data_IF_943982013864
#
_entry.id   IF_943982013864
#
_cell.length_a   1.000
_cell.length_b   1.000
_cell.length_c   1.000
_cell.angle_alpha   90.00
_cell.angle_beta   90.00
_cell.angle_gamma   90.00
#
_symmetry.space_group_name_H-M   'P 1'
#
loop_
_entity.id
_entity.type
_entity.pdbx_description
1 polymer ?
#
# COMPACT_ATOMS: atom_id res chain seq x y z
N UNK A 1 -32.78 10.62 14.80
CA UNK A 1 -31.70 10.41 13.93
C UNK A 1 -31.26 8.82 14.20
N UNK A 2 -31.65 7.92 13.20
CA UNK A 2 -31.24 6.71 13.54
C UNK A 2 -29.59 6.15 13.18
N UNK A 3 -29.44 5.69 13.94
CA UNK A 3 -27.78 5.29 14.03
C UNK A 3 -27.61 3.94 13.40
N UNK A 4 -29.06 2.78 13.17
CA UNK A 4 -28.54 2.23 11.98
C UNK A 4 -28.40 2.47 10.32
N UNK A 5 -28.52 3.83 9.68
CA UNK A 5 -28.48 3.91 8.22
C UNK A 5 -26.60 3.99 8.31
N UNK A 6 -25.85 4.12 8.99
CA UNK A 6 -24.61 4.52 8.99
C UNK A 6 -23.92 2.99 9.36
N UNK A 7 -24.12 2.64 9.95
CA UNK A 7 -23.70 0.75 10.04
C UNK A 7 -24.11 0.01 8.83
N UNK A 8 -25.26 0.05 7.83
CA UNK A 8 -25.32 -0.23 6.95
C UNK A 8 -24.53 0.26 5.94
N UNK A 9 -24.46 1.80 5.51
CA UNK A 9 -23.13 2.16 4.49
C UNK A 9 -21.79 1.73 5.37
N UNK A 10 -21.65 1.58 5.94
CA UNK A 10 -20.00 0.96 6.02
C UNK A 10 -20.03 -0.19 6.20
N UNK A 11 -21.06 -1.33 6.18
CA UNK A 11 -20.55 -2.56 5.83
C UNK A 11 -20.79 -2.80 4.12
N UNK A 12 -21.60 -2.01 3.44
CA UNK A 12 -21.59 -2.17 2.02
C UNK A 12 -20.46 -1.67 1.00
N UNK A 13 -19.60 -0.76 1.90
CA UNK A 13 -18.58 0.29 1.64
C UNK A 13 -17.30 -0.53 2.16
N UNK A 14 -17.09 -1.42 3.23
CA UNK A 14 -16.44 -2.39 3.51
C UNK A 14 -16.19 -3.70 2.49
N UNK A 15 -17.54 -3.94 2.41
CA UNK A 15 -17.96 -5.32 1.82
C UNK A 15 -17.30 -4.73 -0.26
N UNK A 16 -17.97 -3.54 -0.96
CA UNK A 16 -17.21 -3.60 -1.98
C UNK A 16 -15.76 -3.04 -2.32
N UNK A 17 -15.08 -2.87 -0.93
CA UNK A 17 -13.55 -2.59 -0.62
C UNK A 17 -12.99 -4.13 -0.90
N UNK A 18 -13.66 -4.89 0.21
CA UNK A 18 -13.23 -6.54 0.40
C UNK A 18 -13.13 -6.68 -1.31
N UNK A 19 -14.54 -6.78 -2.25
CA UNK A 19 -14.88 -7.11 -3.34
C UNK A 19 -13.77 -6.52 -4.33
N UNK A 20 -13.54 -5.28 -4.47
CA UNK A 20 -12.34 -4.47 -4.92
C UNK A 20 -10.90 -5.24 -5.39
N UNK A 21 -10.95 -5.50 -3.51
CA UNK A 21 -9.21 -6.24 -3.16
C UNK A 21 -9.33 -7.44 -3.84
N UNK A 22 -10.20 -8.33 -4.43
CA UNK A 22 -10.37 -10.16 -4.93
C UNK A 22 -9.98 -9.62 -6.26
N UNK A 23 -10.67 -8.61 -6.85
CA UNK A 23 -10.74 -8.53 -8.27
C UNK A 23 -8.75 -8.33 -8.72
N UNK A 24 -8.30 -7.36 -8.35
CA UNK A 24 -7.17 -6.90 -8.95
C UNK A 24 -5.89 -7.90 -8.29
N UNK A 25 -6.34 -9.15 -7.45
CA UNK A 25 -5.09 -10.36 -7.04
C UNK A 25 -4.91 -11.34 -8.32
N UNK A 26 -5.89 -10.94 -9.61
CA UNK A 26 -5.42 -11.75 -10.64
C UNK A 26 -5.11 -11.59 -12.16
N UNK A 27 -4.38 -9.77 -11.66
CA UNK A 27 -3.73 -9.72 -12.96
C UNK A 27 -2.35 -9.64 -13.15
N UNK A 28 -1.64 -10.02 -14.21
CA UNK A 28 0.15 -9.95 -14.05
C UNK A 28 0.34 -8.56 -14.42
N UNK A 29 1.91 -8.17 -12.95
CA UNK A 29 2.53 -6.91 -13.21
C UNK A 29 3.03 -6.59 -14.43
N UNK A 30 2.90 -6.21 -15.29
CA UNK A 30 3.29 -5.18 -16.33
C UNK A 30 4.07 -3.82 -15.72
N UNK A 31 5.37 -3.92 -16.24
CA UNK A 31 6.57 -2.74 -15.33
C UNK A 31 6.33 -1.45 -16.37
N UNK A 32 6.82 -0.20 -15.66
CA UNK A 32 7.54 1.04 -16.31
C UNK A 32 6.93 2.01 -16.39
N UNK A 33 5.40 2.03 -17.15
CA UNK A 33 4.98 2.42 -17.74
C UNK A 33 3.37 3.23 -16.84
N UNK A 34 2.66 2.34 -15.84
CA UNK A 34 1.85 2.58 -14.99
C UNK A 34 2.23 3.88 -14.24
N UNK A 35 3.14 3.77 -13.64
CA UNK A 35 3.28 5.20 -13.25
C UNK A 35 3.57 6.71 -13.63
N UNK A 36 3.37 6.65 -15.09
CA UNK A 36 3.18 7.93 -15.47
C UNK A 36 1.76 7.79 -15.24
N UNK A 37 1.04 6.81 -15.59
CA UNK A 37 -0.44 6.45 -15.75
C UNK A 37 -1.39 7.08 -14.85
N UNK A 38 -1.22 7.22 -13.97
CA UNK A 38 -1.77 7.72 -12.47
C UNK A 38 -1.22 9.23 -12.41
N UNK A 39 -0.03 9.52 -12.84
CA UNK A 39 -0.03 11.00 -13.21
C UNK A 39 -0.36 11.20 -13.84
N UNK A 40 -1.50 10.67 -14.70
CA UNK A 40 -2.20 11.66 -16.04
C UNK A 40 -3.46 12.03 -15.63
N UNK A 41 -3.84 11.67 -14.34
CA UNK A 41 -5.53 12.17 -14.01
C UNK A 41 -4.89 13.35 -12.98
N UNK A 42 -6.02 14.66 -12.92
CA UNK A 42 -5.87 15.45 -12.33
C UNK A 42 -5.59 16.54 -10.55
N UNK A 43 -5.04 14.42 -9.61
CA UNK A 43 -4.14 14.92 -8.45
C UNK A 43 -3.12 15.05 -9.12
N UNK A 44 -2.88 15.63 -7.75
CA UNK A 44 -1.22 16.35 -7.73
C UNK A 44 -0.40 15.21 -6.33
N UNK A 45 0.44 14.47 -6.92
CA UNK A 45 1.31 13.76 -6.07
C UNK A 45 2.47 14.50 -5.94
N UNK A 46 2.54 14.12 -4.21
CA UNK A 46 4.34 14.53 -3.78
C UNK A 46 5.00 12.91 -3.52
N UNK A 47 6.14 13.18 -4.28
CA UNK A 47 7.15 12.06 -3.90
C UNK A 47 7.91 12.29 -2.24
N UNK A 48 7.00 11.76 -1.41
CA UNK A 48 7.48 11.88 0.18
C UNK A 48 8.32 10.78 0.45
N UNK A 49 9.41 10.84 1.03
CA UNK A 49 10.23 10.50 1.31
C UNK A 49 9.68 9.82 2.88
N UNK A 50 9.75 8.33 2.65
CA UNK A 50 9.12 7.70 3.97
C UNK A 50 10.00 6.29 4.60
N UNK A 51 10.29 6.06 5.61
CA UNK A 51 11.44 4.68 5.71
C UNK A 51 10.30 4.09 6.32
N UNK A 52 10.69 2.56 4.80
CA UNK A 52 9.76 1.30 5.03
C UNK A 52 10.60 0.49 6.04
N UNK A 53 10.07 -0.42 6.93
CA UNK A 53 10.93 -1.17 7.62
C UNK A 53 10.35 -2.72 7.51
N UNK A 54 10.70 -3.74 7.18
CA UNK A 54 10.43 -4.73 7.49
C UNK A 54 10.59 -5.70 8.85
N UNK A 55 9.23 -5.92 9.23
CA UNK A 55 9.35 -6.99 10.59
C UNK A 55 8.55 -8.17 10.34
N UNK A 56 8.59 -8.54 9.21
CA UNK A 56 7.88 -9.56 8.73
C UNK A 56 8.48 -11.23 9.06
N UNK A 57 9.41 -11.10 9.60
CA UNK A 57 10.47 -12.58 10.00
C UNK A 57 10.60 -13.09 8.53
N UNK A 58 10.47 -12.38 7.57
CA UNK A 58 10.71 -12.69 6.44
C UNK A 58 11.40 -11.65 5.32
N UNK A 59 12.41 -12.04 3.93
CA UNK A 59 12.91 -11.00 3.37
C UNK A 59 11.97 -10.74 2.48
N UNK A 60 11.89 -9.16 1.84
CA UNK A 60 10.81 -8.34 0.87
C UNK A 60 11.61 -8.36 -0.03
N UNK A 61 10.88 -8.69 -1.32
CA UNK A 61 11.07 -8.98 -3.00
C UNK A 61 10.83 -7.87 -3.33
N UNK A 62 9.55 -7.70 -3.14
CA UNK A 62 8.77 -6.04 -3.97
C UNK A 62 7.94 -6.03 -2.78
N UNK A 63 7.54 -4.16 -3.33
CA UNK A 63 6.93 -3.58 -2.47
C UNK A 63 5.83 -2.95 -3.76
N UNK A 64 4.86 -3.02 -4.18
CA UNK A 64 3.80 -2.18 -4.70
C UNK A 64 2.59 -1.21 -3.99
N UNK A 65 1.98 -0.47 -4.36
CA UNK A 65 1.38 0.34 -4.34
C UNK A 65 0.17 0.60 -5.38
N UNK A 66 -0.99 1.05 -4.70
CA UNK A 66 -1.85 0.81 -6.02
C UNK A 66 -3.21 2.01 -5.21
N UNK A 67 -3.86 3.12 -5.97
CA UNK A 67 -4.61 3.67 -5.01
C UNK A 67 -5.92 2.57 -5.15
N UNK A 68 -6.68 2.42 -4.07
CA UNK A 68 -7.97 1.27 -3.91
C UNK A 68 -8.62 1.49 -5.01
N UNK A 69 -9.03 2.41 -5.88
CA UNK A 69 -10.21 3.24 -6.80
C UNK A 69 -9.42 2.48 -8.20
N UNK A 70 -7.98 2.48 -8.63
CA UNK A 70 -7.45 1.96 -9.10
C UNK A 70 -7.14 0.53 -9.63
N UNK A 71 -7.16 -0.38 -11.26
CA UNK A 71 -6.51 -1.45 -10.74
C UNK A 71 -4.88 -1.99 -11.37
N UNK A 72 -4.07 -0.71 -11.44
CA UNK A 72 -3.17 -0.59 -11.69
C UNK A 72 -2.03 -0.37 -10.49
N UNK A 73 -0.74 -1.22 -10.20
CA UNK A 73 0.17 -1.14 -9.51
C UNK A 73 1.11 -0.01 -9.78
N UNK A 74 2.00 0.22 -9.01
CA UNK A 74 3.48 0.39 -8.74
C UNK A 74 4.38 -0.11 -9.82
N UNK A 75 5.64 0.93 -9.86
CA UNK A 75 7.05 -0.13 -9.72
C UNK A 75 6.81 -0.50 -8.54
N UNK A 76 8.09 -1.51 -8.41
CA UNK A 76 8.87 -1.75 -7.34
C UNK A 76 9.40 -1.19 -6.47
N UNK A 77 9.36 -0.66 -5.43
CA UNK A 77 9.62 0.32 -4.29
C UNK A 77 10.63 -0.44 -4.06
N UNK A 78 11.46 -1.51 -4.05
CA UNK A 78 12.59 -1.96 -3.48
C UNK A 78 13.37 -2.33 -4.30
N UNK A 79 13.18 -2.15 -5.78
CA UNK A 79 14.07 -2.01 -6.94
C UNK A 79 14.33 -3.53 -6.86
N UNK A 80 16.23 -3.64 -7.45
CA UNK A 80 16.05 -4.75 -7.73
C UNK A 80 16.98 -5.46 -6.47
N UNK A 81 16.82 -5.32 -5.44
CA UNK A 81 17.54 -5.87 -4.23
C UNK A 81 16.28 -6.52 -3.75
N UNK A 82 16.63 -6.98 -2.72
CA UNK A 82 15.53 -7.54 -1.83
C UNK A 82 15.88 -6.63 -0.42
N UNK A 83 14.65 -6.11 0.71
CA UNK A 83 14.83 -5.40 1.68
C UNK A 83 14.70 -7.12 2.84
N UNK A 84 15.78 -7.21 3.30
CA UNK A 84 15.64 -8.44 4.62
C UNK A 84 14.98 -8.09 5.72
N UNK A 85 14.88 -9.31 6.36
CA UNK A 85 13.79 -8.72 7.84
C UNK A 85 15.11 -7.92 8.72
N UNK A 86 14.39 -7.53 9.21
CA UNK A 86 14.58 -6.24 10.17
C UNK A 86 15.07 -5.55 9.18
N UNK A 87 15.16 -4.84 7.89
CA UNK A 87 16.18 -4.09 6.60
C UNK A 87 15.05 -2.70 6.89
N UNK A 88 15.78 -1.69 6.12
CA UNK A 88 15.59 -0.63 6.70
C UNK A 88 15.59 -0.05 4.77
N UNK A 89 14.73 0.71 4.74
CA UNK A 89 14.76 1.12 3.23
C UNK A 89 14.06 2.68 3.42
N UNK A 90 15.12 3.96 2.50
CA UNK A 90 13.83 4.84 2.57
C UNK A 90 13.49 5.52 1.16
N UNK A 91 11.92 5.06 1.01
CA UNK A 91 11.42 5.28 -0.31
C UNK A 91 10.78 6.26 -0.62
N UNK A 92 10.45 7.01 -1.85
CA UNK A 92 9.47 7.91 -2.09
C UNK A 92 8.11 7.45 -2.57
N UNK A 93 7.29 7.52 -1.94
CA UNK A 93 5.90 6.93 -1.76
C UNK A 93 5.27 8.06 -2.46
N UNK A 94 4.92 7.98 -3.75
CA UNK A 94 3.92 8.35 -4.35
C UNK A 94 2.63 8.98 -4.06
N UNK A 95 2.42 9.39 -2.68
CA UNK A 95 0.84 9.96 -1.93
C UNK A 95 0.24 11.30 -2.62
N UNK A 96 -1.01 11.40 -2.51
CA UNK A 96 -1.86 12.72 -2.75
C UNK A 96 -2.74 12.87 -1.68
N UNK A 97 -3.19 14.43 -1.94
CA UNK A 97 -4.25 14.46 -0.44
C UNK A 97 -5.62 14.21 -1.05
N UNK A 98 -5.74 14.33 -2.71
CA UNK A 98 -6.75 13.70 -3.35
C UNK A 98 -7.23 12.20 -3.33
N UNK A 99 -6.03 11.72 -2.70
CA UNK A 99 -6.01 9.80 -2.88
C UNK A 99 -5.40 9.26 -1.61
N UNK A 100 -6.98 9.33 -0.69
CA UNK A 100 -6.85 8.68 0.56
C UNK A 100 -5.89 7.36 0.78
N UNK A 101 -6.62 6.40 0.13
CA UNK A 101 -6.72 4.82 0.16
C UNK A 101 -6.31 4.27 -0.49
N UNK A 102 -4.92 3.12 0.02
CA UNK A 102 -4.19 2.52 -0.89
C UNK A 102 -4.23 1.42 -0.87
N UNK A 103 -4.02 0.57 -1.82
CA UNK A 103 -3.96 -0.66 -1.54
C UNK A 103 -2.17 -1.40 -1.41
N UNK A 104 -1.91 -1.82 -0.80
CA UNK A 104 -0.03 -2.70 -0.77
C UNK A 104 -0.27 -4.11 -1.16
N UNK A 105 0.87 -3.87 -2.28
CA UNK A 105 1.32 -5.27 -2.18
C UNK A 105 2.62 -5.47 -2.19
N UNK A 106 2.71 -6.74 -1.82
CA UNK A 106 4.29 -7.05 -1.11
C UNK A 106 4.61 -8.59 -1.80
N UNK A 107 5.87 -8.58 -1.86
CA UNK A 107 6.15 -9.96 -2.62
C UNK A 107 7.37 -11.04 -2.15
N UNK A 108 7.25 -12.13 -1.46
CA UNK A 108 8.12 -12.53 -0.67
C UNK A 108 9.42 -13.65 -1.86
N UNK A 109 10.54 -14.26 -1.56
CA UNK A 109 11.35 -15.16 -2.15
C UNK A 109 10.64 -16.10 -3.03
N UNK A 110 9.29 -17.28 -2.46
CA UNK A 110 8.86 -17.59 -3.52
C UNK A 110 7.94 -17.36 -4.38
N UNK A 111 7.94 -15.98 -4.85
CA UNK A 111 6.40 -15.09 -5.12
C UNK A 111 5.24 -15.12 -4.98
N UNK A 112 5.21 -15.52 -3.60
CA UNK A 112 3.99 -15.36 -2.64
C UNK A 112 3.64 -13.97 -2.64
N UNK A 113 2.38 -13.68 -2.83
CA UNK A 113 1.92 -12.19 -3.16
C UNK A 113 1.02 -12.00 -1.71
N UNK A 114 1.15 -11.24 -1.15
CA UNK A 114 0.09 -10.76 0.20
C UNK A 114 -0.72 -9.42 -0.40
N UNK A 115 -1.64 -9.09 -0.09
CA UNK A 115 -2.33 -7.53 0.05
C UNK A 115 -3.10 -7.08 0.64
N UNK A 116 -2.29 -5.88 0.99
CA UNK A 116 -3.05 -5.20 2.37
C UNK A 116 -3.57 -4.02 1.67
N UNK A 117 -5.07 -4.06 2.21
CA UNK A 117 -6.30 -3.27 0.86
C UNK A 117 -6.62 -2.07 1.92
N UNK A 118 -6.70 -0.99 0.99
CA UNK A 118 -7.72 0.39 1.86
C UNK A 118 -7.11 0.62 3.03
N UNK A 119 -5.40 1.11 2.89
CA UNK A 119 -4.92 1.63 4.12
C UNK A 119 -5.01 3.52 3.55
N UNK A 120 -5.28 3.92 5.02
CA UNK A 120 -4.97 5.17 5.20
C UNK A 120 -3.61 5.83 4.97
N UNK A 121 -3.04 6.25 3.75
CA UNK A 121 -1.77 7.15 3.51
C UNK A 121 -1.63 8.36 3.76
N UNK A 122 -2.47 8.81 4.09
CA UNK A 122 -2.42 10.48 3.87
C UNK A 122 -1.74 11.08 5.10
N UNK A 123 -1.40 10.35 6.02
CA UNK A 123 -0.18 10.77 7.33
C UNK A 123 0.85 10.58 6.59
N UNK A 124 1.24 10.28 5.32
CA UNK A 124 2.54 10.23 4.53
C UNK A 124 2.56 11.31 4.15
N UNK A 125 2.11 12.68 4.12
CA UNK A 125 2.44 13.93 3.75
C UNK A 125 3.18 14.55 4.54
N UNK A 126 3.37 14.38 5.93
CA UNK A 126 4.41 14.56 7.00
C UNK A 126 5.86 14.31 6.68
N UNK A 127 6.64 14.77 7.38
CA UNK A 127 8.36 14.73 7.35
C UNK A 127 8.30 13.55 8.40
N UNK A 128 9.68 12.67 7.79
CA UNK A 128 9.98 11.54 9.13
C UNK A 128 8.94 10.13 9.22
N UNK A 129 7.69 9.93 8.03
CA UNK A 129 7.37 9.26 8.62
C UNK A 129 7.62 7.62 8.25
N UNK A 130 6.89 6.79 8.70
CA UNK A 130 7.77 5.44 8.43
C UNK A 130 6.55 4.54 8.27
N UNK A 131 6.31 3.35 7.26
CA UNK A 131 5.92 2.35 7.21
C UNK A 131 6.39 1.28 7.62
N UNK A 132 5.71 0.54 8.58
CA UNK A 132 6.52 -0.86 9.26
C UNK A 132 5.57 -1.96 9.06
N UNK A 133 5.90 -2.73 8.19
CA UNK A 133 5.54 -4.32 7.94
C UNK A 133 5.89 -5.68 9.14
N UNK A 134 4.35 -6.09 9.32
CA UNK A 134 5.12 -7.19 10.67
C UNK A 134 3.88 -7.91 10.07
N UNK A 135 3.87 -9.41 10.97
CA UNK A 135 3.18 -10.29 11.13
C UNK A 135 2.73 -10.80 12.48
N UNK A 136 1.63 -10.34 12.32
CA UNK A 136 0.99 -10.60 13.96
C UNK A 136 -0.35 -11.65 13.82
N UNK A 137 0.06 -12.72 14.47
CA UNK A 137 -1.43 -13.56 14.59
C UNK A 137 -1.22 -14.22 13.12
N UNK A 138 -0.25 -14.18 12.60
CA UNK A 138 -0.31 -14.51 10.78
C UNK A 138 -1.30 -14.24 10.00
N UNK A 139 -1.35 -12.57 10.24
CA UNK A 139 -1.68 -11.68 8.96
C UNK A 139 -0.27 -10.35 8.90
N UNK A 140 -0.64 -10.30 8.19
CA UNK A 140 0.22 -9.32 7.79
C UNK A 140 -0.34 -8.13 8.23
N UNK A 141 0.53 -6.77 8.82
CA UNK A 141 -0.05 -5.57 9.06
C UNK A 141 1.16 -4.77 8.35
N UNK A 142 0.74 -3.08 8.35
CA UNK A 142 1.40 -2.07 7.99
C UNK A 142 0.79 -1.31 9.33
N UNK A 143 1.79 -0.71 10.34
CA UNK A 143 1.94 0.44 10.85
C UNK A 143 2.25 1.46 9.98
N UNK A 144 1.62 2.59 10.14
CA UNK A 144 2.35 3.63 10.07
C UNK A 144 2.43 4.85 11.14
N UNK A 145 3.51 5.28 11.63
CA UNK A 145 3.55 6.28 12.29
C UNK A 145 5.35 7.41 12.31
N UNK A 146 5.22 8.38 12.96
CA UNK A 146 6.01 9.22 12.63
C UNK A 146 7.15 8.60 13.30
N UNK A 147 8.86 8.77 12.97
CA UNK A 147 9.85 8.45 13.07
C UNK A 147 10.15 9.65 14.49
N UNK A 148 10.32 9.21 15.79
CA UNK A 148 10.53 10.15 17.24
C UNK A 148 12.03 10.83 17.22
#
# INVERSE_FOLDING_TARGET
>A
MSKKSYEIFLFFLMAAMLSACTEKRNQPVESSSSMRQWKSNQAEFYDNRVTVINRRGCDMYALYLSPSSEDEWSDNLIGEYELPDHGVLDADIPVSEDILLWDIRLEDRDHELVEICGKDLSELTQEEMVMEFTIEGGEDILYIYKRE
#
